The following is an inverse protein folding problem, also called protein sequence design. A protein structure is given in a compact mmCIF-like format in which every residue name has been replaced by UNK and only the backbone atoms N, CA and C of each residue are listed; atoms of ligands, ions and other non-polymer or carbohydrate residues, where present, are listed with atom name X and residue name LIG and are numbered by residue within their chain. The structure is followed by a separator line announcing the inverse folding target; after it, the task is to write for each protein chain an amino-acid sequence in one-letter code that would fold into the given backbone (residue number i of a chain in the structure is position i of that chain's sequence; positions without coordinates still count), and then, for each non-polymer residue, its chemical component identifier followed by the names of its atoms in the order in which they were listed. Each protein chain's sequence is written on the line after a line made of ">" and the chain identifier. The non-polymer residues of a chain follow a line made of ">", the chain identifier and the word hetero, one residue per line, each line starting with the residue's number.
data_IF_008661618245
#
_entry.id   IF_008661618245
#
_cell.length_a   1.000
_cell.length_b   1.000
_cell.length_c   1.000
_cell.angle_alpha   90.00
_cell.angle_beta   90.00
_cell.angle_gamma   90.00
#
_symmetry.space_group_name_H-M   'P 1'
#
loop_
_entity.id
_entity.type
_entity.pdbx_description
1 polymer ?
#
# COMPACT_ATOMS: atom_id res chain seq x y z
N UNK A 1 -26.71 2.00 7.41
CA UNK A 1 -25.38 3.18 7.57
C UNK A 1 -24.05 2.66 6.50
N UNK A 2 -23.92 3.14 5.22
CA UNK A 2 -22.87 3.31 4.98
C UNK A 2 -20.95 4.31 4.63
N UNK A 3 -20.67 3.77 4.51
CA UNK A 3 -19.23 4.69 5.18
C UNK A 3 -18.36 5.13 3.45
N UNK A 4 -18.40 6.19 3.70
CA UNK A 4 -17.97 6.90 2.43
C UNK A 4 -16.20 7.30 2.52
N UNK A 5 -15.34 6.50 1.56
CA UNK A 5 -13.88 6.55 1.96
C UNK A 5 -13.70 7.87 0.86
N UNK A 6 -13.18 8.78 1.32
CA UNK A 6 -12.28 9.85 -0.19
C UNK A 6 -11.14 9.85 -0.51
N UNK A 7 -10.80 9.98 -1.49
CA UNK A 7 -9.34 9.65 -1.90
C UNK A 7 -8.99 11.08 -2.70
N UNK A 8 -8.60 12.26 -1.84
CA UNK A 8 -8.18 13.87 -2.53
C UNK A 8 -6.73 13.26 -3.35
N UNK A 9 -6.36 13.79 -4.54
CA UNK A 9 -5.21 13.74 -4.80
C UNK A 9 -4.20 14.48 -4.89
N UNK A 10 -4.50 16.28 -4.01
CA UNK A 10 -3.79 16.50 -3.91
C UNK A 10 -4.31 17.53 -2.32
N UNK A 11 -3.13 18.23 -1.97
CA UNK A 11 -3.26 18.47 -0.43
C UNK A 11 -4.60 19.94 -0.09
N UNK A 12 -4.70 20.83 -1.55
CA UNK A 12 -5.97 21.37 -1.12
C UNK A 12 -7.18 20.51 -0.98
N UNK A 13 -7.14 19.57 -2.10
CA UNK A 13 -8.51 18.73 -1.31
C UNK A 13 -8.74 18.07 -0.42
N UNK A 14 -7.78 17.85 0.32
CA UNK A 14 -7.29 17.30 1.35
C UNK A 14 -8.36 18.43 2.70
N UNK A 15 -7.58 19.07 2.60
CA UNK A 15 -7.98 20.76 3.34
C UNK A 15 -8.77 21.15 3.12
N UNK A 16 -9.68 20.77 1.89
CA UNK A 16 -11.24 21.45 2.01
C UNK A 16 -12.05 20.26 2.26
N UNK A 17 -11.72 19.31 2.00
CA UNK A 17 -12.43 18.49 3.08
C UNK A 17 -12.99 17.76 3.92
N UNK A 18 -11.54 18.15 4.86
CA UNK A 18 -11.16 18.15 6.36
C UNK A 18 -12.12 19.54 6.82
N UNK A 19 -12.24 20.88 5.78
CA UNK A 19 -12.64 21.88 6.51
C UNK A 19 -14.21 21.75 6.46
N UNK A 20 -15.09 20.86 5.68
CA UNK A 20 -16.00 20.58 5.56
C UNK A 20 -16.70 19.54 6.34
N UNK A 21 -15.86 18.72 6.85
CA UNK A 21 -15.96 17.93 7.26
C UNK A 21 -16.23 18.25 9.03
N UNK A 22 -15.28 19.35 9.41
CA UNK A 22 -15.47 20.23 10.40
C UNK A 22 -16.79 21.09 10.51
N UNK A 23 -17.14 21.86 9.60
CA UNK A 23 -18.24 22.70 9.66
C UNK A 23 -19.38 21.67 9.98
N UNK A 24 -19.23 20.51 9.56
CA UNK A 24 -20.79 19.80 9.50
C UNK A 24 -20.76 19.33 11.09
N UNK A 25 -19.78 19.26 11.56
CA UNK A 25 -19.27 18.46 12.77
C UNK A 25 -19.56 17.03 12.67
N UNK A 26 -18.83 16.58 12.16
CA UNK A 26 -18.79 15.34 11.37
C UNK A 26 -17.52 14.83 11.88
N UNK A 27 -17.53 13.71 12.35
CA UNK A 27 -16.11 13.18 13.21
C UNK A 27 -15.62 12.33 12.20
N UNK A 28 -14.17 12.64 11.97
CA UNK A 28 -13.37 11.77 10.77
C UNK A 28 -11.66 11.27 11.40
N UNK A 29 -11.47 10.25 10.76
CA UNK A 29 -10.21 9.74 11.28
C UNK A 29 -9.48 10.11 9.78
N UNK A 30 -8.27 10.72 10.11
CA UNK A 30 -7.20 10.56 8.92
C UNK A 30 -6.21 9.67 9.31
N UNK A 31 -6.41 8.61 8.44
CA UNK A 31 -5.20 7.35 8.53
C UNK A 31 -4.35 8.00 7.44
N UNK A 32 -3.13 8.15 7.61
CA UNK A 32 -2.02 8.41 6.06
C UNK A 32 -2.35 7.10 5.89
N UNK A 33 -2.17 6.80 4.83
CA UNK A 33 -1.68 5.66 4.03
C UNK A 33 -0.41 5.80 4.06
N UNK A 34 0.03 5.13 5.36
CA UNK A 34 1.44 4.72 5.14
C UNK A 34 1.09 3.01 4.20
N UNK A 35 1.95 3.29 3.00
CA UNK A 35 1.91 1.73 2.55
C UNK A 35 2.53 0.48 3.74
N UNK A 36 1.84 -0.19 3.92
CA UNK A 36 2.57 -1.10 5.37
C UNK A 36 4.16 -0.69 4.87
N UNK A 37 4.54 -0.51 6.18
CA UNK A 37 5.91 -0.30 6.68
C UNK A 37 6.34 -2.00 6.63
N UNK A 38 6.82 -2.16 5.49
CA UNK A 38 7.28 -3.62 5.36
C UNK A 38 8.85 -3.59 5.76
N UNK A 39 9.36 -4.59 6.72
CA UNK A 39 10.34 -4.38 7.04
C UNK A 39 11.58 -4.40 5.95
N UNK A 40 12.69 -3.08 6.55
CA UNK A 40 13.32 -2.55 5.27
C UNK A 40 13.84 -3.17 4.81
N UNK A 41 14.73 -4.82 5.13
CA UNK A 41 15.35 -6.34 4.67
C UNK A 41 14.44 -6.86 4.25
N UNK A 42 13.11 -6.65 4.15
CA UNK A 42 12.10 -7.76 3.68
C UNK A 42 12.15 -6.73 2.20
N UNK A 43 11.94 -6.08 2.04
CA UNK A 43 12.20 -5.06 0.53
C UNK A 43 13.25 -5.06 0.58
N UNK A 44 14.62 -5.00 0.86
CA UNK A 44 15.73 -5.11 0.10
C UNK A 44 15.86 -6.78 -0.39
N UNK A 45 15.62 -8.07 -0.05
CA UNK A 45 15.62 -9.69 -0.05
C UNK A 45 14.46 -9.21 -1.38
N UNK A 46 13.61 -8.51 -1.18
CA UNK A 46 12.66 -9.22 -2.67
C UNK A 46 13.16 -8.41 -3.90
N UNK A 47 13.76 -6.90 -3.24
CA UNK A 47 14.37 -6.64 -4.84
C UNK A 47 15.96 -7.17 -5.39
N UNK A 48 16.27 -7.46 -4.23
CA UNK A 48 17.38 -8.34 -4.89
C UNK A 48 17.34 -9.94 -5.72
N UNK A 49 16.36 -10.26 -4.80
CA UNK A 49 15.52 -11.53 -5.70
C UNK A 49 15.02 -10.93 -7.10
N UNK A 50 14.26 -10.17 -7.37
CA UNK A 50 14.16 -9.57 -8.56
C UNK A 50 15.24 -9.46 -9.66
N UNK A 51 15.87 -8.91 -9.33
CA UNK A 51 17.59 -8.56 -9.69
C UNK A 51 17.97 -9.85 -10.40
N UNK A 52 18.24 -10.66 -9.18
CA UNK A 52 18.52 -12.50 -9.76
C UNK A 52 17.80 -13.17 -10.71
N UNK A 53 16.30 -12.89 -10.77
CA UNK A 53 15.57 -13.68 -11.75
C UNK A 53 15.99 -12.65 -13.03
N UNK A 54 16.13 -11.64 -13.42
CA UNK A 54 16.58 -10.67 -14.42
C UNK A 54 17.88 -10.98 -15.11
N UNK A 55 19.23 -11.36 -13.94
CA UNK A 55 20.01 -12.14 -14.17
C UNK A 55 20.01 -14.10 -14.47
N UNK A 56 18.84 -14.42 -14.80
CA UNK A 56 19.19 -15.74 -14.55
C UNK A 56 19.21 -16.67 -13.59
N UNK A 57 19.34 -16.45 -12.77
CA UNK A 57 19.54 -17.24 -11.51
C UNK A 57 18.54 -17.66 -10.68
N UNK A 58 17.67 -17.59 -11.25
CA UNK A 58 16.28 -17.79 -10.92
C UNK A 58 16.18 -19.55 -11.16
N UNK A 59 15.33 -20.23 -9.66
CA UNK A 59 14.89 -21.14 -10.84
C UNK A 59 13.60 -21.37 -10.85
N UNK A 60 12.86 -22.03 -11.72
CA UNK A 60 11.45 -22.24 -12.11
C UNK A 60 10.85 -23.52 -11.57
N UNK A 61 9.76 -23.23 -10.71
CA UNK A 61 9.48 -24.51 -9.90
C UNK A 61 7.41 -24.85 -10.66
N UNK A 62 7.57 -26.07 -10.80
CA UNK A 62 5.98 -26.15 -11.24
C UNK A 62 5.45 -26.43 -10.22
N UNK A 63 4.03 -25.92 -9.77
CA UNK A 63 3.00 -25.76 -8.52
C UNK A 63 2.98 -27.95 -8.22
N UNK A 64 3.08 -28.54 -9.48
CA UNK A 64 2.99 -30.10 -8.70
C UNK A 64 4.07 -30.41 -8.17
N UNK A 65 5.52 -30.24 -8.51
CA UNK A 65 6.77 -30.28 -7.63
C UNK A 65 6.55 -29.66 -6.16
N UNK A 66 5.34 -28.90 -6.11
CA UNK A 66 5.34 -28.08 -4.42
C UNK A 66 4.93 -29.45 -3.74
N UNK A 67 4.31 -29.70 -3.99
CA UNK A 67 3.30 -30.75 -3.16
C UNK A 67 3.97 -32.47 -2.77
N UNK A 68 5.09 -32.51 -3.01
CA UNK A 68 5.06 -34.25 -3.01
C UNK A 68 5.17 -34.19 -1.74
#
# INVERSE_FOLDING_TARGET
>A
METILAHPENQEQLEAIKAFLKALKIKFESKKEEKPNYDPEFVKMLLEGKKQIEEGRGVKISLEDLWK
#
